data_IF_720296250802
#
_entry.id   IF_720296250802
#
_cell.length_a   1.000
_cell.length_b   1.000
_cell.length_c   1.000
_cell.angle_alpha   90.00
_cell.angle_beta   90.00
_cell.angle_gamma   90.00
#
_symmetry.space_group_name_H-M   'P 1'
#
loop_
_entity.id
_entity.type
_entity.pdbx_description
1 polymer ?
#
# COMPACT_ATOMS: atom_id res chain seq x y z
N UNK A 1 10.13 25.36 -0.42
CA UNK A 1 9.86 25.08 1.02
C UNK A 1 9.90 23.52 1.13
N UNK A 2 10.81 23.05 2.40
CA UNK A 2 11.04 21.85 2.46
C UNK A 2 10.21 21.25 3.58
N UNK A 3 9.49 19.75 3.03
CA UNK A 3 8.99 19.19 3.34
C UNK A 3 8.88 18.57 5.12
N UNK A 4 8.57 19.01 6.09
CA UNK A 4 9.23 18.37 7.57
C UNK A 4 8.92 16.78 7.49
N UNK A 5 7.96 16.23 6.94
CA UNK A 5 7.94 14.94 7.51
C UNK A 5 7.07 14.60 5.78
N UNK A 6 7.60 13.44 5.32
CA UNK A 6 7.47 11.95 4.24
C UNK A 6 5.90 12.22 3.82
N UNK A 7 4.81 13.41 3.48
CA UNK A 7 3.36 13.37 3.30
C UNK A 7 3.56 14.14 1.77
N UNK A 8 3.09 13.14 0.96
CA UNK A 8 2.37 13.26 -0.51
C UNK A 8 0.69 14.20 -0.22
N UNK A 9 0.19 14.39 0.46
CA UNK A 9 -0.97 15.13 1.08
C UNK A 9 -0.19 16.85 1.17
N UNK A 10 0.42 16.89 2.47
CA UNK A 10 1.04 18.33 2.29
C UNK A 10 1.94 18.88 1.14
N UNK A 11 2.22 18.17 0.73
CA UNK A 11 3.21 18.14 -0.90
C UNK A 11 1.88 18.51 -1.71
N UNK A 12 0.79 17.86 -1.99
CA UNK A 12 -0.44 18.37 -3.16
C UNK A 12 -0.66 19.26 -3.09
N UNK A 13 -0.89 19.92 -1.42
CA UNK A 13 -1.82 21.49 -1.17
C UNK A 13 -0.80 22.27 -1.38
N UNK A 14 0.70 22.01 -1.53
CA UNK A 14 1.89 22.99 -2.00
C UNK A 14 1.73 23.25 -3.28
N UNK A 15 1.84 22.05 -3.93
CA UNK A 15 1.72 22.12 -5.50
C UNK A 15 0.42 23.01 -5.90
N UNK A 16 -0.54 23.02 -5.68
CA UNK A 16 -2.28 23.47 -6.30
C UNK A 16 -1.94 25.08 -5.63
N UNK A 17 -1.38 24.90 -4.77
CA UNK A 17 -1.09 26.49 -4.12
C UNK A 17 -0.07 27.24 -5.12
N UNK A 18 0.91 26.63 -5.80
CA UNK A 18 1.93 27.11 -6.49
C UNK A 18 1.10 27.30 -8.01
N UNK A 19 0.01 26.57 -8.62
CA UNK A 19 -0.24 26.76 -9.58
C UNK A 19 -1.16 28.04 -9.73
N UNK A 20 -1.31 29.06 -8.34
CA UNK A 20 -2.22 29.97 -7.97
C UNK A 20 -1.11 31.13 -8.19
N UNK A 21 0.29 30.76 -7.71
CA UNK A 21 1.30 31.80 -7.19
C UNK A 21 1.89 32.49 -8.16
N UNK A 22 2.89 33.65 -7.79
CA UNK A 22 3.22 34.35 -8.98
C UNK A 22 5.28 34.02 -8.57
N UNK A 23 5.38 33.68 -9.68
CA UNK A 23 6.58 33.34 -9.73
C UNK A 23 7.49 31.28 -9.49
N UNK A 24 8.40 31.48 -9.62
CA UNK A 24 8.47 29.94 -9.24
C UNK A 24 8.43 29.43 -7.96
N UNK A 25 7.36 28.34 -7.36
CA UNK A 25 7.52 27.70 -5.72
C UNK A 25 7.80 26.86 -6.10
N UNK A 26 9.12 26.39 -5.07
CA UNK A 26 10.00 25.03 -5.42
C UNK A 26 9.90 24.22 -4.10
N UNK A 27 9.38 22.93 -4.14
CA UNK A 27 9.59 21.84 -2.98
C UNK A 27 10.53 21.16 -2.86
N UNK A 28 10.78 20.96 -1.66
CA UNK A 28 12.06 19.67 -1.19
C UNK A 28 11.45 18.59 -0.13
N UNK A 29 11.41 17.53 -1.16
CA UNK A 29 11.36 15.97 -0.52
C UNK A 29 12.07 15.35 0.08
N UNK A 30 12.44 14.99 0.96
CA UNK A 30 13.40 14.05 1.94
C UNK A 30 13.73 12.45 1.29
N UNK A 31 12.34 12.20 1.48
CA UNK A 31 11.70 11.14 1.01
C UNK A 31 10.57 10.84 0.26
N UNK A 32 10.94 10.37 -1.45
CA UNK A 32 9.80 10.53 -2.19
C UNK A 32 8.26 9.97 -1.93
N UNK A 33 7.24 10.29 -2.14
CA UNK A 33 5.93 10.45 -1.63
C UNK A 33 5.19 10.01 -2.92
N UNK A 34 3.92 9.51 -2.68
CA UNK A 34 2.94 9.54 -3.74
C UNK A 34 3.19 10.66 -4.59
N UNK A 35 3.04 10.17 -6.49
CA UNK A 35 3.73 11.56 -7.65
C UNK A 35 2.03 11.73 -8.44
N UNK A 36 1.51 11.15 -8.17
CA UNK A 36 -0.08 11.43 -8.34
C UNK A 36 -0.11 12.66 -9.40
N UNK A 37 -0.13 13.76 -8.29
CA UNK A 37 -0.55 15.24 -8.31
C UNK A 37 0.02 15.54 -9.85
N UNK A 38 1.73 15.60 -9.48
CA UNK A 38 3.05 16.26 -10.53
C UNK A 38 2.32 15.02 -11.82
N UNK A 39 2.22 13.88 -11.81
CA UNK A 39 1.92 12.94 -12.87
C UNK A 39 0.54 13.81 -13.88
N UNK A 40 -0.55 14.07 -12.84
CA UNK A 40 -1.57 14.41 -13.42
C UNK A 40 -1.41 15.82 -14.04
N UNK A 41 -0.68 16.74 -13.26
CA UNK A 41 -0.66 18.37 -13.74
C UNK A 41 0.73 17.89 -15.00
N UNK A 42 1.55 17.58 -15.38
CA UNK A 42 2.07 17.49 -16.51
C UNK A 42 1.06 16.79 -17.45
N UNK A 43 0.38 15.71 -17.30
CA UNK A 43 -0.53 15.38 -18.60
C UNK A 43 -1.84 16.58 -18.77
N UNK A 44 -2.01 17.62 -17.95
CA UNK A 44 -2.61 18.80 -18.09
C UNK A 44 -1.69 20.06 -18.64
N UNK A 45 -0.38 19.57 -19.08
CA UNK A 45 0.08 20.35 -19.44
C UNK A 45 0.93 21.93 -18.70
N UNK A 46 1.03 21.58 -16.93
CA UNK A 46 1.10 22.10 -16.58
C UNK A 46 2.86 22.29 -16.36
N UNK A 47 3.16 23.70 -16.22
CA UNK A 47 4.93 23.89 -15.66
C UNK A 47 4.88 23.43 -14.47
N UNK A 48 5.62 22.11 -14.26
CA UNK A 48 5.95 21.07 -13.70
C UNK A 48 7.28 20.57 -13.85
N UNK A 49 8.10 20.25 -12.65
CA UNK A 49 9.24 19.39 -12.91
C UNK A 49 9.62 18.89 -11.58
N UNK A 50 9.98 17.81 -11.61
CA UNK A 50 10.87 17.07 -10.79
C UNK A 50 12.05 16.68 -10.76
N UNK A 51 13.17 17.15 -10.02
CA UNK A 51 14.32 16.91 -9.69
C UNK A 51 14.79 16.23 -9.02
N UNK A 52 15.87 14.84 -9.20
CA UNK A 52 16.15 13.93 -8.32
C UNK A 52 17.51 14.68 -8.45
N UNK A 53 17.89 14.41 -6.66
CA UNK A 53 19.44 15.05 -6.56
C UNK A 53 20.03 13.67 -5.89
N UNK A 54 21.43 13.07 -6.81
CA UNK A 54 21.66 11.96 -6.09
C UNK A 54 22.78 12.56 -4.42
N UNK A 55 23.17 13.54 -4.37
CA UNK A 55 24.17 14.00 -3.82
C UNK A 55 24.06 15.31 -2.32
N UNK A 56 22.36 15.25 -2.63
CA UNK A 56 21.78 16.22 -1.69
C UNK A 56 20.93 15.25 -0.57
N UNK A 57 20.30 16.68 0.39
CA UNK A 57 19.49 16.01 1.86
C UNK A 57 18.48 16.00 1.12
N UNK A 58 17.97 16.46 0.05
CA UNK A 58 16.89 16.52 -0.59
C UNK A 58 16.73 15.50 -1.81
N UNK A 59 15.68 14.08 -1.37
CA UNK A 59 15.17 13.47 -2.61
C UNK A 59 14.64 13.70 -3.64
N UNK A 60 14.17 14.52 -3.79
CA UNK A 60 13.36 15.20 -5.05
C UNK A 60 12.97 16.55 -4.39
N UNK A 61 13.54 17.48 -5.88
CA UNK A 61 13.10 18.92 -5.73
C UNK A 61 11.88 19.20 -7.12
N UNK A 62 10.63 19.42 -6.30
CA UNK A 62 9.54 19.69 -7.28
C UNK A 62 9.28 21.30 -7.58
N UNK A 63 9.25 21.66 -9.14
CA UNK A 63 9.33 23.22 -9.45
C UNK A 63 7.88 23.38 -9.66
N UNK A 64 6.91 24.25 -9.49
CA UNK A 64 6.01 24.51 -10.13
C UNK A 64 6.05 26.27 -10.67
N UNK A 65 5.66 26.68 -11.98
CA UNK A 65 4.98 27.74 -12.31
C UNK A 65 3.70 27.88 -11.84
N UNK A 66 2.91 29.10 -11.86
CA UNK A 66 1.32 29.18 -12.09
C UNK A 66 1.62 28.99 -13.85
N UNK A 67 0.49 28.65 -14.24
CA UNK A 67 0.23 28.97 -15.58
C UNK A 67 -1.20 28.49 -15.91
N UNK A 68 -1.82 28.31 -17.25
CA UNK A 68 -3.13 27.51 -18.06
C UNK A 68 -2.94 26.46 -17.47
N UNK A 69 -3.82 25.82 -17.41
CA UNK A 69 -4.09 23.90 -17.48
C UNK A 69 -5.00 23.61 -18.85
N UNK A 70 -4.75 22.39 -19.56
CA UNK A 70 -5.25 22.25 -20.32
C UNK A 70 -6.43 20.80 -19.96
N UNK A 71 -7.75 20.92 -20.08
CA UNK A 71 -8.36 19.70 -19.72
C UNK A 71 -7.95 18.38 -20.88
N UNK A 72 -8.22 17.05 -20.79
CA UNK A 72 -7.96 16.14 -20.94
C UNK A 72 -8.44 14.85 -20.46
N UNK A 73 -8.99 13.98 -21.30
CA UNK A 73 -9.14 12.45 -20.88
C UNK A 73 -8.10 11.56 -20.39
N UNK A 74 -8.06 11.04 -19.22
CA UNK A 74 -7.48 9.67 -18.58
C UNK A 74 -8.49 8.92 -18.23
N UNK A 75 -7.67 8.08 -18.47
CA UNK A 75 -8.41 6.26 -17.64
C UNK A 75 -7.30 6.39 -16.16
N UNK A 76 -8.83 5.65 -15.50
CA UNK A 76 -8.23 6.21 -14.20
C UNK A 76 -7.64 4.63 -13.70
N UNK A 77 -6.34 4.11 -13.54
CA UNK A 77 -6.00 3.22 -13.13
C UNK A 77 -6.62 2.14 -12.44
N UNK A 78 -6.72 0.94 -12.10
CA UNK A 78 -6.97 -0.08 -11.16
C UNK A 78 -6.12 0.60 -9.56
N UNK A 79 -6.78 0.66 -8.45
CA UNK A 79 -5.84 1.07 -7.44
C UNK A 79 -5.51 -0.01 -6.44
N UNK A 80 -4.11 0.27 -6.79
CA UNK A 80 -3.17 -1.08 -6.48
C UNK A 80 -3.39 -1.29 -4.51
N UNK A 81 -3.67 -0.32 -3.87
CA UNK A 81 -4.14 -0.30 -2.46
C UNK A 81 -5.36 -1.90 -2.38
N UNK A 82 -6.62 -1.48 -3.00
CA UNK A 82 -6.99 -2.10 -3.01
C UNK A 82 -6.94 -3.99 -3.67
N UNK A 83 -5.93 -3.99 -4.81
CA UNK A 83 -5.87 -5.31 -4.89
C UNK A 83 -4.79 -5.55 -4.46
N UNK A 84 -4.20 -5.14 -3.47
CA UNK A 84 -2.82 -5.38 -2.73
C UNK A 84 -3.44 -6.78 -1.88
N UNK A 85 -4.90 -6.98 -1.28
CA UNK A 85 -5.63 -7.52 -0.61
C UNK A 85 -6.05 -9.16 -1.60
N UNK A 86 -5.86 -8.95 -2.77
CA UNK A 86 -6.30 -10.11 -3.52
C UNK A 86 -5.15 -10.75 -3.84
N UNK A 87 -4.15 -9.72 -4.14
CA UNK A 87 -2.76 -10.50 -4.24
C UNK A 87 -2.36 -10.98 -3.46
N UNK A 88 -2.42 -10.75 -1.88
CA UNK A 88 -2.20 -11.53 -0.83
C UNK A 88 -2.70 -12.72 -0.78
N UNK A 89 -4.46 -12.65 -0.86
CA UNK A 89 -4.82 -13.54 -0.97
C UNK A 89 -4.73 -14.75 -1.89
N UNK A 90 -4.68 -14.43 -3.22
CA UNK A 90 -3.68 -15.30 -4.19
C UNK A 90 -2.41 -15.55 -3.73
N UNK A 91 -1.27 -15.01 -2.90
CA UNK A 91 -0.49 -15.68 -3.06
C UNK A 91 -0.20 -16.37 -1.85
N UNK A 92 -1.30 -16.45 -0.62
CA UNK A 92 -1.46 -17.14 0.94
C UNK A 92 -2.00 -18.39 0.51
N UNK A 93 -2.95 -18.15 0.02
CA UNK A 93 -4.23 -19.66 0.00
C UNK A 93 -3.49 -20.42 -1.06
N UNK A 94 -2.89 -21.94 -0.85
CA UNK A 94 -2.88 -23.06 -1.00
C UNK A 94 -3.54 -23.29 -2.75
N UNK A 95 -2.96 -23.71 -3.67
CA UNK A 95 -3.77 -24.30 -4.51
C UNK A 95 -4.19 -22.61 -5.53
N UNK A 96 -4.16 -21.83 -5.02
CA UNK A 96 -4.54 -20.71 -5.71
C UNK A 96 -3.92 -19.74 -6.44
N UNK A 97 -4.45 -19.52 -7.67
CA UNK A 97 -3.80 -18.11 -8.38
C UNK A 97 -5.08 -17.41 -8.81
N UNK A 98 -4.44 -16.08 -8.84
CA UNK A 98 -5.40 -14.38 -9.13
C UNK A 98 -5.48 -13.90 -10.14
N UNK A 99 -5.84 -13.47 -11.26
CA UNK A 99 -5.45 -12.62 -12.65
C UNK A 99 -5.91 -11.15 -11.91
N UNK A 100 -5.26 -10.52 -11.56
CA UNK A 100 -5.58 -8.51 -10.95
C UNK A 100 -5.36 -7.91 -12.13
N UNK A 101 -6.69 -7.19 -13.14
CA UNK A 101 -6.73 -6.95 -14.51
C UNK A 101 -6.20 -4.88 -14.15
N UNK A 102 -5.62 -4.41 -14.89
CA UNK A 102 -5.62 -3.05 -15.07
C UNK A 102 -4.68 -2.27 -13.80
N UNK A 103 -4.31 -3.45 -13.14
CA UNK A 103 -4.07 -2.72 -11.60
C UNK A 103 -3.03 -1.44 -12.03
N UNK A 104 -2.57 -0.48 -10.99
CA UNK A 104 -2.13 0.71 -11.28
C UNK A 104 -0.64 0.29 -10.42
N UNK A 105 0.09 0.78 -11.89
CA UNK A 105 1.77 0.26 -11.97
C UNK A 105 2.66 1.29 -11.27
N UNK A 106 2.71 2.87 -10.51
CA UNK A 106 3.12 3.84 -10.18
C UNK A 106 3.89 3.01 -8.90
N UNK A 107 5.82 3.56 -9.66
CA UNK A 107 6.09 2.86 -8.54
C UNK A 107 6.49 3.35 -7.15
N UNK A 108 5.68 4.79 -6.67
CA UNK A 108 5.70 5.09 -5.99
C UNK A 108 4.17 4.58 -4.73
N UNK A 109 4.07 3.39 -5.57
CA UNK A 109 2.48 2.89 -4.79
C UNK A 109 2.71 1.38 -4.88
N UNK A 110 3.81 0.38 -5.74
CA UNK A 110 3.87 -0.89 -5.90
C UNK A 110 5.03 -1.01 -5.08
N UNK A 111 5.17 -0.69 -3.75
CA UNK A 111 6.62 -1.30 -3.03
C UNK A 111 6.22 -2.73 -2.76
N UNK A 112 5.26 -3.46 -2.36
CA UNK A 112 4.08 -4.16 -1.98
C UNK A 112 4.78 -5.80 -2.76
N UNK A 113 5.02 -5.13 -4.04
CA UNK A 113 5.08 -6.26 -5.20
C UNK A 113 6.84 -6.55 -4.81
N UNK A 114 7.53 -5.32 -4.98
CA UNK A 114 9.12 -5.73 -4.49
C UNK A 114 9.17 -6.29 -3.37
N UNK A 115 8.45 -6.25 -2.17
CA UNK A 115 8.68 -6.61 -0.64
C UNK A 115 7.67 -8.27 -1.23
N UNK A 116 6.87 -8.53 -1.30
CA UNK A 116 6.05 -9.57 -2.23
C UNK A 116 7.78 -10.40 -2.61
N UNK A 117 8.30 -10.12 -3.86
CA UNK A 117 8.87 -11.42 -4.85
C UNK A 117 9.98 -11.49 -3.52
N UNK A 118 10.66 -10.40 -2.55
CA UNK A 118 11.76 -10.59 -1.78
C UNK A 118 11.38 -11.67 -0.58
N UNK A 119 9.99 -11.79 -0.55
CA UNK A 119 9.35 -12.67 0.50
C UNK A 119 9.61 -14.28 -0.39
N UNK A 120 10.31 -14.43 -1.62
CA UNK A 120 9.83 -15.09 -2.79
C UNK A 120 8.57 -15.64 -3.45
N UNK A 121 7.60 -14.62 -3.89
CA UNK A 121 6.21 -14.55 -3.88
C UNK A 121 6.59 -15.09 -5.91
N UNK A 122 5.49 -15.25 -6.14
CA UNK A 122 5.11 -15.66 -7.63
C UNK A 122 4.22 -14.80 -8.36
N UNK A 123 4.93 -13.50 -8.45
CA UNK A 123 3.83 -12.53 -9.08
C UNK A 123 4.64 -11.84 -10.83
N UNK A 124 4.21 -12.23 -11.79
CA UNK A 124 3.86 -11.93 -12.97
C UNK A 124 3.07 -10.30 -13.07
N UNK A 125 4.01 -9.65 -14.35
CA UNK A 125 3.60 -8.86 -14.76
C UNK A 125 3.03 -9.12 -15.93
N UNK A 126 1.92 -9.01 -16.50
CA UNK A 126 1.19 -9.24 -18.26
C UNK A 126 1.04 -7.81 -18.68
N UNK A 127 1.28 -7.61 -20.16
CA UNK A 127 -0.24 -6.45 -20.56
C UNK A 127 0.52 -4.95 -20.21
N UNK A 128 1.42 -4.72 -20.09
CA UNK A 128 1.89 -3.27 -19.55
C UNK A 128 1.74 -2.03 -20.47
N UNK A 129 0.77 -1.86 -20.02
CA UNK A 129 0.27 -0.20 -20.56
C UNK A 129 1.67 1.16 -20.00
N UNK A 130 2.67 1.40 -20.41
CA UNK A 130 3.46 2.41 -19.68
C UNK A 130 3.40 3.97 -20.46
N UNK A 131 2.18 3.92 -22.09
CA UNK A 131 2.05 5.03 -22.79
C UNK A 131 0.97 6.03 -21.65
N UNK A 132 0.21 6.03 -20.97
CA UNK A 132 -0.31 6.41 -20.07
C UNK A 132 0.44 7.24 -19.23
N UNK A 133 -0.21 8.51 -18.28
CA UNK A 133 -0.11 9.64 -17.62
C UNK A 133 0.37 8.58 -15.96
N UNK A 134 -0.71 7.77 -15.49
CA UNK A 134 -0.47 6.10 -14.94
C UNK A 134 -0.03 5.39 -15.60
N UNK A 135 1.12 4.22 -14.91
CA UNK A 135 1.16 2.99 -15.96
C UNK A 135 0.61 1.88 -15.49
N UNK A 136 -0.33 0.69 -16.17
CA UNK A 136 -0.70 -0.42 -16.01
C UNK A 136 0.08 -1.39 -16.42
N UNK A 137 -0.84 -2.43 -15.26
CA UNK A 137 -0.62 -3.54 -16.24
C UNK A 137 -2.03 -5.16 -15.75
N UNK A 138 -1.97 -6.21 -16.20
CA UNK A 138 -2.13 -6.97 -15.48
C UNK A 138 -1.61 -7.90 -14.49
N UNK A 139 -1.97 -8.06 -13.48
CA UNK A 139 -0.96 -9.33 -12.44
C UNK A 139 -1.38 -10.16 -12.18
N UNK A 140 -0.75 -11.39 -12.71
CA UNK A 140 -1.18 -12.82 -11.98
C UNK A 140 -0.65 -13.54 -11.11
N UNK A 141 -0.77 -13.51 -10.18
CA UNK A 141 -0.08 -14.21 -8.61
C UNK A 141 -0.53 -15.44 -8.53
N UNK A 142 0.41 -16.21 -7.98
CA UNK A 142 0.37 -17.79 -7.80
C UNK A 142 0.51 -17.71 -6.61
N UNK A 143 0.29 -18.84 -5.67
CA UNK A 143 0.46 -19.62 -4.75
C UNK A 143 1.77 -20.33 -4.17
N UNK A 144 2.56 -19.37 -3.55
CA UNK A 144 4.33 -19.89 -3.14
C UNK A 144 4.66 -19.92 -1.83
N UNK A 145 5.44 -21.12 -0.89
CA UNK A 145 5.84 -20.39 0.14
C UNK A 145 6.80 -19.59 0.52
N UNK A 146 6.30 -18.46 0.97
CA UNK A 146 7.00 -17.13 1.63
C UNK A 146 8.06 -17.70 2.71
N UNK A 147 9.07 -16.58 2.47
CA UNK A 147 10.13 -16.41 3.71
C UNK A 147 10.34 -15.15 4.28
N UNK A 148 10.73 -14.61 5.77
CA UNK A 148 10.40 -14.07 6.53
C UNK A 148 11.45 -12.63 6.01
N UNK A 149 11.45 -11.64 5.86
CA UNK A 149 12.32 -10.30 5.65
C UNK A 149 12.07 -9.48 6.43
N UNK A 150 13.22 -8.82 6.40
CA UNK A 150 13.25 -7.21 6.83
C UNK A 150 12.89 -6.22 6.17
N UNK A 151 12.00 -5.01 6.44
CA UNK A 151 11.36 -4.19 5.62
C UNK A 151 11.54 -2.94 6.59
N UNK A 152 12.21 -2.05 6.40
CA UNK A 152 12.64 -0.68 6.67
C UNK A 152 12.73 0.25 5.69
N UNK A 153 12.95 1.62 6.08
CA UNK A 153 13.84 2.88 5.28
C UNK A 153 12.99 3.16 4.58
N UNK A 154 13.34 3.81 3.17
CA UNK A 154 12.97 4.34 2.51
C UNK A 154 11.95 3.35 1.49
N UNK A 155 11.36 1.98 1.69
CA UNK A 155 10.49 1.56 1.58
C UNK A 155 9.03 1.64 2.06
N UNK A 156 9.29 1.74 3.65
CA UNK A 156 8.54 2.32 4.23
C UNK A 156 6.87 3.06 4.12
N UNK A 157 7.28 4.02 3.54
CA UNK A 157 6.50 5.29 3.08
C UNK A 157 5.96 4.75 1.61
N UNK A 158 6.82 4.13 1.02
CA UNK A 158 5.78 3.42 -0.63
C UNK A 158 5.40 2.49 -0.22
N UNK A 159 4.95 1.76 0.66
CA UNK A 159 3.53 0.38 1.29
C UNK A 159 3.03 0.69 2.51
N UNK A 160 3.17 2.07 3.12
CA UNK A 160 2.61 2.27 4.68
C UNK A 160 1.42 1.91 4.98
N UNK A 161 0.38 1.63 3.54
CA UNK A 161 -0.65 1.49 3.26
C UNK A 161 -1.17 0.10 3.23
N UNK A 162 -0.57 -0.57 3.06
CA UNK A 162 0.26 -2.20 2.65
C UNK A 162 0.46 -3.14 3.70
N UNK A 163 1.23 -2.15 4.81
CA UNK A 163 1.73 -3.04 5.71
C UNK A 163 0.41 -3.96 6.65
N UNK A 164 -0.78 -3.74 6.95
CA UNK A 164 -1.74 -4.67 7.23
C UNK A 164 -1.96 -5.87 6.39
N UNK A 165 -1.89 -5.69 5.35
CA UNK A 165 -1.95 -7.09 4.87
C UNK A 165 -0.75 -7.64 4.77
N UNK A 166 0.55 -6.79 4.23
CA UNK A 166 1.99 -7.52 4.36
C UNK A 166 2.15 -8.51 6.00
N UNK A 167 1.79 -7.61 7.29
CA UNK A 167 1.83 -8.53 8.44
C UNK A 167 0.62 -9.73 8.65
N UNK A 168 -0.70 -10.05 7.54
CA UNK A 168 -1.29 -11.07 7.44
C UNK A 168 -0.29 -11.89 6.67
N UNK A 169 0.49 -11.70 5.76
CA UNK A 169 1.22 -12.29 4.81
C UNK A 169 2.39 -12.93 5.70
N UNK A 170 2.98 -12.09 6.27
CA UNK A 170 3.67 -12.69 7.03
C UNK A 170 3.55 -13.28 8.09
N UNK A 171 2.95 -13.71 8.55
CA UNK A 171 2.21 -14.71 9.64
C UNK A 171 2.00 -15.98 8.76
N UNK A 172 2.63 -16.05 7.59
CA UNK A 172 2.42 -17.40 6.80
C UNK A 172 4.17 -17.26 6.24
N UNK A 173 5.00 -16.53 6.49
CA UNK A 173 6.12 -16.66 5.78
C UNK A 173 6.98 -17.24 6.54
N UNK A 174 7.90 -18.35 6.42
CA UNK A 174 8.86 -18.71 6.87
C UNK A 174 9.99 -18.18 7.64
N UNK A 175 10.35 -18.35 9.20
CA UNK A 175 11.08 -17.24 9.40
C UNK A 175 10.39 -15.76 10.03
N UNK A 176 10.77 -15.07 10.38
CA UNK A 176 10.44 -13.46 10.98
C UNK A 176 10.62 -12.66 9.98
N UNK A 177 9.84 -12.03 9.60
CA UNK A 177 9.40 -10.65 9.33
C UNK A 177 9.66 -9.70 10.14
N UNK A 178 10.67 -8.52 9.58
CA UNK A 178 10.67 -7.63 10.74
C UNK A 178 10.27 -6.17 9.74
N UNK A 179 9.35 -5.14 10.42
CA UNK A 179 8.69 -4.36 9.92
C UNK A 179 9.14 -2.89 11.05
N UNK A 180 10.11 -1.98 10.43
CA UNK A 180 10.73 -1.28 11.19
C UNK A 180 10.72 0.31 10.90
N UNK A 181 10.83 1.47 11.61
CA UNK A 181 10.53 2.46 11.14
C UNK A 181 8.99 2.74 10.22
N UNK A 182 8.42 2.37 10.83
CA UNK A 182 6.28 2.61 10.40
C UNK A 182 5.90 3.40 11.67
N UNK A 183 6.25 4.11 12.55
CA UNK A 183 5.57 4.79 13.18
C UNK A 183 4.39 5.57 13.07
N UNK A 184 4.52 6.18 11.61
CA UNK A 184 3.16 6.57 11.41
C UNK A 184 1.88 5.98 11.11
N UNK A 185 2.10 4.46 11.01
CA UNK A 185 0.95 3.54 11.17
C UNK A 185 0.20 4.23 12.70
N UNK A 186 0.50 4.71 13.67
CA UNK A 186 0.01 4.87 14.77
C UNK A 186 -0.91 5.90 14.91
N UNK A 187 -0.97 6.64 13.81
CA UNK A 187 -1.48 7.78 13.22
C UNK A 187 -2.25 8.16 12.08
N UNK A 188 -3.22 6.86 11.70
CA UNK A 188 -3.83 6.71 10.17
C UNK A 188 -4.67 6.56 11.41
N UNK A 189 -5.93 6.12 10.23
CA UNK A 189 -7.28 6.08 10.50
C UNK A 189 -7.40 4.97 12.15
N UNK A 190 -6.72 4.30 12.34
CA UNK A 190 -6.35 3.83 13.89
C UNK A 190 -4.82 3.63 14.01
N UNK A 191 -4.49 3.86 15.31
CA UNK A 191 -3.66 2.81 15.62
C UNK A 191 -3.36 1.40 14.94
N UNK A 192 -2.99 1.21 13.66
CA UNK A 192 -2.84 0.34 13.00
C UNK A 192 -1.59 -0.62 13.39
N UNK A 193 -0.64 -0.37 14.26
CA UNK A 193 0.20 -1.41 14.89
C UNK A 193 -0.13 -2.24 15.68
N UNK A 194 -0.63 -1.42 17.00
CA UNK A 194 -1.69 -1.82 18.08
C UNK A 194 -2.99 -2.78 17.67
N UNK A 195 -3.54 -2.09 16.96
CA UNK A 195 -4.78 -3.20 16.21
C UNK A 195 -4.53 -4.36 15.25
N UNK A 196 -3.14 -3.92 14.82
CA UNK A 196 -2.45 -5.49 14.16
C UNK A 196 -2.63 -6.43 14.86
N UNK A 197 -1.34 -6.17 16.18
CA UNK A 197 -0.60 -6.59 17.50
C UNK A 197 -2.13 -7.46 18.10
N UNK A 198 -2.78 -6.68 17.94
CA UNK A 198 -4.39 -7.12 19.06
C UNK A 198 -5.06 -8.57 18.38
N UNK A 199 -5.31 -8.18 17.04
CA UNK A 199 -6.14 -8.73 16.28
C UNK A 199 -5.43 -10.03 15.37
N UNK A 200 -3.97 -9.98 15.37
CA UNK A 200 -3.27 -11.48 15.01
C UNK A 200 -2.63 -11.94 16.33
N UNK A 201 -2.55 -11.81 17.46
CA UNK A 201 -2.68 -12.40 18.47
C UNK A 201 -3.87 -12.98 18.87
N UNK A 202 -5.08 -12.60 18.87
CA UNK A 202 -6.10 -13.12 18.82
C UNK A 202 -6.84 -14.92 17.57
N UNK A 203 -5.99 -14.10 16.86
CA UNK A 203 -6.08 -15.34 15.89
C UNK A 203 -4.49 -16.65 15.85
N UNK A 204 -3.81 -16.46 16.84
CA UNK A 204 -3.14 -16.95 17.11
C UNK A 204 -1.44 -16.89 16.89
N UNK A 205 -1.59 -16.06 16.21
CA UNK A 205 -0.36 -15.63 15.39
C UNK A 205 1.16 -14.82 16.38
N UNK A 206 2.40 -15.47 16.26
CA UNK A 206 3.27 -14.92 16.69
C UNK A 206 3.63 -13.85 16.15
N UNK A 207 3.43 -12.54 17.04
CA UNK A 207 3.54 -11.44 16.65
C UNK A 207 3.79 -10.38 18.08
N UNK A 208 4.99 -9.39 17.72
CA UNK A 208 5.35 -8.30 18.88
C UNK A 208 5.52 -6.96 18.07
N UNK A 209 4.63 -6.56 18.93
CA UNK A 209 4.64 -4.84 18.57
C UNK A 209 6.18 -4.21 19.53
N UNK A 210 6.72 -3.22 18.31
CA UNK A 210 7.37 -2.36 18.59
C UNK A 210 6.85 -0.66 18.25
N UNK A 211 7.99 0.22 19.17
CA UNK A 211 7.38 1.47 18.87
C UNK A 211 7.26 2.08 17.79
N UNK A 212 7.85 1.63 16.59
CA UNK A 212 8.49 1.50 15.18
C UNK A 212 7.79 0.58 14.16
N UNK A 213 7.23 -0.29 15.01
CA UNK A 213 6.85 -1.29 13.85
C UNK A 213 6.27 -2.47 14.41
N UNK A 214 6.46 -4.04 13.48
CA UNK A 214 6.02 -5.18 14.30
C UNK A 214 7.45 -6.74 13.61
N UNK A 215 7.65 -7.31 14.49
CA UNK A 215 7.97 -8.51 14.52
C UNK A 215 7.01 -9.78 14.09
N UNK A 216 7.09 -10.51 13.22
CA UNK A 216 6.09 -11.24 13.02
C UNK A 216 6.96 -12.70 12.57
N UNK A 217 6.07 -13.38 13.28
CA UNK A 217 7.10 -15.02 13.01
C UNK A 217 5.87 -15.66 12.62
N UNK A 218 6.53 -16.99 11.54
CA UNK A 218 5.74 -17.76 10.95
C UNK A 218 6.58 -18.68 10.56
N UNK A 219 5.70 -19.92 9.61
CA UNK A 219 4.65 -19.86 9.56
C UNK A 219 3.70 -20.34 10.61
N UNK A 220 2.47 -19.72 10.94
CA UNK A 220 1.39 -20.07 12.08
C UNK A 220 0.05 -20.63 11.34
N UNK A 221 -0.53 -21.40 11.91
CA UNK A 221 -1.65 -21.94 11.48
C UNK A 221 -2.76 -21.02 12.36
N UNK A 222 -3.64 -19.93 11.95
CA UNK A 222 -4.48 -18.82 12.05
C UNK A 222 -5.61 -19.50 12.65
N UNK A 223 -6.39 -19.31 14.10
CA UNK A 223 -7.52 -19.81 14.03
C UNK A 223 -8.46 -18.11 14.06
N UNK A 224 -10.01 -19.06 13.85
CA UNK A 224 -11.19 -17.51 13.82
C UNK A 224 -11.37 -17.45 15.36
N UNK A 225 -11.09 -15.58 15.24
CA UNK A 225 -11.56 -14.90 16.05
C UNK A 225 -12.33 -13.88 16.10
N UNK A 226 -13.04 -13.18 17.19
CA UNK A 226 -13.17 -11.62 17.50
C UNK A 226 -12.47 -10.75 16.86
N UNK A 227 -12.82 -9.73 15.44
CA UNK A 227 -11.65 -9.22 15.20
C UNK A 227 -12.35 -7.89 15.48
N UNK A 228 -11.63 -7.00 16.12
CA UNK A 228 -12.26 -5.07 15.77
C UNK A 228 -11.59 -4.31 14.37
N UNK A 229 -12.04 -4.17 13.80
CA UNK A 229 -11.88 -2.98 12.34
C UNK A 229 -11.14 -1.40 12.98
N UNK A 230 -11.30 -1.05 14.30
CA UNK A 230 -11.41 0.11 14.80
C UNK A 230 -11.66 1.10 13.89
N UNK A 231 -12.86 0.92 13.15
CA UNK A 231 -13.02 1.66 11.79
C UNK A 231 -12.26 2.04 11.07
N UNK A 232 -11.60 1.15 10.68
CA UNK A 232 -10.06 1.22 9.62
C UNK A 232 -10.57 0.44 8.89
N UNK A 233 -10.67 0.45 7.12
CA UNK A 233 -11.31 -0.42 6.41
C UNK A 233 -9.85 -1.16 6.02
N UNK A 234 -8.49 -0.58 6.51
CA UNK A 234 -7.30 -1.66 5.96
C UNK A 234 -6.82 -2.80 6.61
N UNK A 235 -7.74 -2.39 8.33
CA UNK A 235 -7.69 -3.86 9.11
C UNK A 235 -8.60 -4.76 8.74
N UNK A 236 -10.38 -4.12 8.58
CA UNK A 236 -11.15 -4.95 8.30
C UNK A 236 -10.83 -5.80 7.14
N UNK A 237 -10.40 -5.08 6.11
CA UNK A 237 -9.64 -5.90 5.15
C UNK A 237 -8.79 -6.71 4.61
N UNK A 238 -7.56 -6.63 5.69
CA UNK A 238 -6.15 -7.21 5.89
C UNK A 238 -6.82 -8.52 6.75
N UNK A 239 -8.30 -8.56 7.70
CA UNK A 239 -7.97 -9.78 8.70
C UNK A 239 -9.72 -10.33 7.84
N UNK A 240 -10.24 -9.43 6.73
CA UNK A 240 -10.85 -10.62 5.55
C UNK A 240 -9.75 -11.58 5.19
N UNK A 241 -9.25 -11.25 4.65
CA UNK A 241 -8.01 -12.06 3.82
C UNK A 241 -7.56 -12.91 5.21
N UNK A 242 -7.32 -12.53 6.37
CA UNK A 242 -6.62 -13.56 7.15
C UNK A 242 -7.58 -14.18 7.70
N UNK A 243 -9.16 -14.15 7.91
CA UNK A 243 -9.72 -15.11 8.12
C UNK A 243 -10.40 -16.12 6.77
N UNK A 244 -9.89 -16.07 5.53
CA UNK A 244 -9.67 -17.04 4.45
C UNK A 244 -8.70 -18.18 5.19
N UNK A 245 -7.65 -17.87 5.78
CA UNK A 245 -6.75 -19.07 6.38
C UNK A 245 -6.77 -19.39 7.42
N UNK A 246 -7.36 -18.88 8.44
CA UNK A 246 -8.22 -19.23 9.69
C UNK A 246 -9.27 -20.64 9.60
N UNK A 247 -8.90 -21.75 10.57
CA UNK A 247 -9.38 -22.80 10.23
C UNK A 247 -10.79 -23.15 11.15
N UNK A 248 -11.50 -21.88 11.63
CA UNK A 248 -12.40 -21.26 12.03
C UNK A 248 -13.21 -20.38 11.74
N UNK A 249 -14.55 -19.97 12.30
CA UNK A 249 -15.13 -18.89 12.15
C UNK A 249 -14.29 -17.84 12.52
N UNK A 250 -14.40 -16.63 11.33
CA UNK A 250 -13.75 -15.17 11.80
C UNK A 250 -14.46 -14.11 11.90
N UNK A 251 -15.08 -13.44 13.09
CA UNK A 251 -16.40 -12.33 12.89
C UNK A 251 -15.50 -11.09 13.02
N UNK A 252 -15.53 -10.60 12.00
CA UNK A 252 -15.30 -8.69 11.86
C UNK A 252 -16.17 -7.76 12.20
N UNK A 253 -15.67 -7.19 13.66
CA UNK A 253 -16.72 -6.03 13.96
C UNK A 253 -16.10 -5.02 13.14
N UNK A 254 -17.05 -4.00 12.70
CA UNK A 254 -17.07 -2.65 12.44
C UNK A 254 -16.84 -2.75 10.75
N UNK A 255 -17.16 -4.35 10.24
CA UNK A 255 -16.44 -4.52 8.91
C UNK A 255 -17.17 -3.39 7.74
N UNK A 256 -18.59 -2.94 7.92
CA UNK A 256 -18.90 -1.91 7.34
C UNK A 256 -17.95 -0.73 6.86
N UNK A 257 -17.10 -0.30 7.89
CA UNK A 257 -16.05 1.14 7.21
C UNK A 257 -15.13 0.26 5.86
N UNK A 258 -15.04 -0.45 5.44
CA UNK A 258 -14.57 -1.34 3.93
C UNK A 258 -15.25 -0.52 2.74
N UNK A 259 -16.53 -0.22 3.13
CA UNK A 259 -17.15 0.73 2.25
C UNK A 259 -16.83 1.97 1.54
N UNK A 260 -16.16 2.64 2.70
CA UNK A 260 -15.41 3.96 2.47
C UNK A 260 -14.00 4.08 1.40
N UNK A 261 -13.53 3.00 0.71
CA UNK A 261 -12.51 2.68 -0.14
C UNK A 261 -12.90 1.83 -1.08
N UNK A 262 -13.63 0.47 -0.50
CA UNK A 262 -13.70 -0.38 -1.23
C UNK A 262 -15.18 -0.96 -0.98
N UNK A 263 -16.13 -0.10 -1.75
CA UNK A 263 -17.75 -0.51 -1.99
C UNK A 263 -17.78 -1.75 -2.12
N UNK A 264 -18.54 -3.24 -1.92
CA UNK A 264 -18.53 -4.32 -2.53
C UNK A 264 -17.42 -4.98 -2.42
N UNK A 265 -16.26 -4.59 -1.77
CA UNK A 265 -14.94 -5.55 -0.82
C UNK A 265 -15.75 -7.14 -0.77
N UNK A 266 -16.11 -7.50 -0.01
CA UNK A 266 -16.89 -8.33 0.59
C UNK A 266 -17.48 -9.63 -0.86
N UNK A 267 -18.36 -8.73 -1.95
CA UNK A 267 -19.00 -9.19 -2.99
C UNK A 267 -17.50 -9.44 -4.32
N UNK A 268 -16.73 -9.27 -4.10
CA UNK A 268 -15.29 -9.65 -4.82
C UNK A 268 -14.70 -10.57 -4.45
N UNK A 269 -14.81 -10.72 -2.81
CA UNK A 269 -13.69 -11.54 -2.43
C UNK A 269 -14.72 -12.62 -2.37
N UNK A 270 -15.89 -13.04 -2.26
CA UNK A 270 -16.80 -14.31 -2.62
C UNK A 270 -16.65 -14.90 -3.58
N UNK A 271 -16.96 -13.74 -4.89
CA UNK A 271 -16.57 -14.21 -6.38
C UNK A 271 -15.04 -14.70 -6.57
N UNK A 272 -14.08 -14.79 -5.72
CA UNK A 272 -12.70 -14.99 -5.85
C UNK A 272 -12.10 -16.26 -5.46
N UNK A 273 -13.86 -16.71 -4.14
CA UNK A 273 -13.55 -18.18 -3.36
C UNK A 273 -13.38 -17.98 -2.26
N UNK A 274 -13.49 -16.78 -1.53
CA UNK A 274 -13.36 -16.44 -0.09
C UNK A 274 -15.34 -16.24 -0.07
#
# INVERSE_FOLDING_TARGET
YRLPVASAQVKSCLVFAGLGAEGETVIEETIPTRDHSERLLRRMEASISVVSHQYSVSSHEIRIRGGTLHGCEIEIPGDFSSAAFFIAAGLLLPKSGLLIENAGLNPTRTALLDVARAMGAEVKIMNLRNESYEPTADLMVRHRPLQGIKVSGSRIPLLIDEIPILAVMATQAEGETHIREAQELRFKESDRLAALTKNLRAMGAAIEELPDGLVITGPTKLRGAEIESFGDHRIAMAFAVAGLLADSSTTIGGAECVNISFPGFFEVLKKVGG
#
